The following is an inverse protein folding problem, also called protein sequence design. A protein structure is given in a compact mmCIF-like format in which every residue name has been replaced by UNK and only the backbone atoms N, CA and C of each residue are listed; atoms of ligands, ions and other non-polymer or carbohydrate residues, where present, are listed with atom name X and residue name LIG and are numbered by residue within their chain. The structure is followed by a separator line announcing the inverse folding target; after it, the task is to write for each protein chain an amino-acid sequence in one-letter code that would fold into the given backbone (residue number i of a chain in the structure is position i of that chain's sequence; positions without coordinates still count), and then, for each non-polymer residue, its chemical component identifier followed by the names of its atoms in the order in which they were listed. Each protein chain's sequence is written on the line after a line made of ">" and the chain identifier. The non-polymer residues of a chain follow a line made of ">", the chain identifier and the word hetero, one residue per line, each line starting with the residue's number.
data_IF_381337033893
#
_entry.id   IF_381337033893
#
_cell.length_a   1.000
_cell.length_b   1.000
_cell.length_c   1.000
_cell.angle_alpha   90.00
_cell.angle_beta   90.00
_cell.angle_gamma   90.00
#
_symmetry.space_group_name_H-M   'P 1'
#
loop_
_entity.id
_entity.type
_entity.pdbx_description
1 polymer ?
#
# COMPACT_ATOMS: atom_id res chain seq x y z
N UNK A 1 0.70 -26.53 -12.60
CA UNK A 1 0.10 -26.05 -11.77
C UNK A 1 0.22 -24.45 -12.15
N UNK A 2 -1.10 -24.21 -11.93
CA UNK A 2 -1.50 -22.53 -12.77
C UNK A 2 -1.36 -21.80 -11.45
N UNK A 3 -0.74 -20.85 -11.51
CA UNK A 3 -0.58 -19.56 -10.61
C UNK A 3 -2.05 -19.14 -9.94
N UNK A 4 -2.53 -19.37 -8.56
CA UNK A 4 -3.87 -18.73 -8.48
C UNK A 4 -2.91 -17.58 -7.29
N UNK A 5 -3.22 -16.16 -7.91
CA UNK A 5 -3.06 -15.12 -7.29
C UNK A 5 -3.77 -15.11 -5.87
N UNK A 6 -4.72 -15.57 -5.91
CA UNK A 6 -5.79 -15.42 -4.68
C UNK A 6 -5.00 -16.13 -3.85
N UNK A 7 -4.28 -17.30 -4.01
CA UNK A 7 -3.90 -18.57 -3.00
C UNK A 7 -2.28 -17.65 -2.66
N UNK A 8 -2.03 -16.96 -3.23
CA UNK A 8 -0.45 -16.55 -2.61
C UNK A 8 -0.31 -15.97 -1.32
N UNK A 9 -1.37 -15.09 -1.00
CA UNK A 9 -0.97 -14.85 0.50
C UNK A 9 -1.49 -15.84 1.46
N UNK A 10 -2.48 -16.49 1.24
CA UNK A 10 -2.46 -17.27 2.26
C UNK A 10 -1.61 -19.00 2.53
N UNK A 11 -0.70 -18.81 1.06
CA UNK A 11 0.41 -20.11 1.43
C UNK A 11 1.76 -19.27 2.04
N UNK A 12 2.12 -17.80 1.63
CA UNK A 12 2.92 -17.08 1.82
C UNK A 12 3.19 -16.58 3.37
N UNK A 13 1.77 -16.05 3.75
CA UNK A 13 1.39 -15.81 5.23
C UNK A 13 0.40 -16.18 5.86
N UNK A 14 0.26 -17.37 5.86
CA UNK A 14 -1.38 -18.05 6.54
C UNK A 14 -1.72 -17.67 7.82
N UNK A 15 -0.75 -17.57 8.68
CA UNK A 15 -1.12 -16.84 9.92
C UNK A 15 -0.78 -15.14 10.49
N UNK A 16 -1.14 -14.38 9.38
CA UNK A 16 -0.48 -13.12 9.38
C UNK A 16 -1.79 -12.23 10.17
N UNK A 17 -2.89 -12.64 10.28
CA UNK A 17 -4.32 -11.87 11.36
C UNK A 17 -4.02 -12.24 12.98
N UNK A 18 -3.09 -13.64 12.73
CA UNK A 18 -2.89 -14.35 14.27
C UNK A 18 -1.63 -13.61 14.61
N UNK A 19 -0.64 -13.67 14.12
CA UNK A 19 0.89 -12.84 14.12
C UNK A 19 -0.28 -11.17 14.56
N UNK A 20 -0.38 -10.45 14.31
CA UNK A 20 -0.90 -9.25 14.51
C UNK A 20 -1.58 -9.18 16.22
N UNK A 21 -1.91 -10.41 16.56
CA UNK A 21 -2.48 -10.12 18.09
C UNK A 21 -1.75 -10.40 18.66
N UNK A 22 -0.44 -11.17 18.29
CA UNK A 22 1.26 -11.52 19.40
C UNK A 22 1.34 -10.10 19.34
N UNK A 23 1.28 -9.63 20.81
CA UNK A 23 2.39 -8.43 21.42
C UNK A 23 3.67 -8.26 20.63
N UNK A 24 4.94 -9.47 21.06
CA UNK A 24 5.88 -9.77 20.58
C UNK A 24 6.18 -9.50 19.41
N UNK A 25 5.06 -9.73 18.25
CA UNK A 25 5.21 -9.70 16.83
C UNK A 25 5.20 -8.30 16.63
N UNK A 26 4.01 -7.85 17.08
CA UNK A 26 3.68 -6.13 16.95
C UNK A 26 5.00 -5.50 17.72
N UNK A 27 5.69 -5.82 18.47
CA UNK A 27 6.84 -5.01 18.61
C UNK A 27 7.82 -5.14 17.91
N UNK A 28 7.85 -5.88 17.57
CA UNK A 28 9.42 -6.32 16.56
C UNK A 28 8.84 -5.46 14.87
N UNK A 29 7.71 -6.00 14.86
CA UNK A 29 7.19 -5.43 13.32
C UNK A 29 7.51 -3.94 12.60
N UNK A 30 7.91 -3.39 11.88
CA UNK A 30 8.34 -2.03 11.21
C UNK A 30 7.20 -1.83 10.12
N UNK A 31 7.10 -0.38 9.90
CA UNK A 31 6.77 0.85 8.88
C UNK A 31 7.27 -0.11 7.77
N UNK A 32 8.35 -0.62 7.32
CA UNK A 32 8.62 -1.20 6.00
C UNK A 32 8.70 -2.29 6.04
N UNK A 33 8.27 -3.23 7.09
CA UNK A 33 7.96 -4.47 6.81
C UNK A 33 6.31 -4.87 6.37
N UNK A 34 5.52 -3.65 7.32
CA UNK A 34 4.05 -3.47 6.69
C UNK A 34 3.89 -3.06 5.42
N UNK A 35 4.93 -2.22 4.92
CA UNK A 35 5.32 -2.02 3.51
C UNK A 35 5.14 -2.90 2.61
N UNK A 36 6.47 -3.91 3.23
CA UNK A 36 6.27 -4.91 1.80
C UNK A 36 5.44 -5.98 1.82
N UNK A 37 4.51 -6.50 2.81
CA UNK A 37 3.56 -7.51 2.64
C UNK A 37 2.52 -6.57 2.17
N UNK A 38 2.08 -5.23 1.98
CA UNK A 38 0.54 -4.43 1.60
C UNK A 38 1.21 -4.70 -0.58
N UNK A 39 2.98 -4.41 -0.57
CA UNK A 39 3.29 -4.64 -1.83
C UNK A 39 2.73 -6.43 -2.41
N UNK A 40 2.93 -6.49 -1.70
CA UNK A 40 2.63 -8.24 -2.05
C UNK A 40 1.40 -8.52 -2.24
N UNK A 41 0.47 -8.33 -1.33
CA UNK A 41 -1.12 -8.36 -1.11
C UNK A 41 -1.75 -7.66 -2.56
N UNK A 42 -1.15 -6.47 -2.72
CA UNK A 42 -1.40 -5.62 -4.02
C UNK A 42 -1.04 -6.61 -5.29
N UNK A 43 0.08 -7.09 -5.30
CA UNK A 43 0.66 -7.55 -6.12
C UNK A 43 -0.29 -8.97 -6.74
N UNK A 44 -0.73 -9.74 -5.42
CA UNK A 44 -1.76 -10.72 -5.40
C UNK A 44 -3.31 -10.51 -5.60
N UNK A 45 -4.00 -8.87 -5.92
CA UNK A 45 -5.32 -8.60 -5.82
C UNK A 45 -5.69 -9.41 -4.69
N UNK A 46 -5.01 -9.38 -3.70
CA UNK A 46 -5.52 -9.33 -2.03
C UNK A 46 -6.29 -8.50 -1.86
N UNK A 47 -7.19 -8.43 -1.86
CA UNK A 47 -8.31 -6.50 -1.76
C UNK A 47 -8.65 -6.95 -0.15
N UNK A 48 -8.55 -8.01 0.65
CA UNK A 48 -9.06 -8.30 1.93
C UNK A 48 -7.53 -8.13 2.79
N UNK A 49 -6.80 -8.12 2.37
CA UNK A 49 -5.49 -7.95 3.08
C UNK A 49 -4.94 -6.81 2.93
N UNK A 50 -4.89 -6.31 2.04
CA UNK A 50 -5.05 -4.84 1.17
C UNK A 50 -5.34 -3.78 2.11
N UNK A 51 -6.77 -4.07 2.67
CA UNK A 51 -7.49 -3.34 3.97
C UNK A 51 -7.09 -3.56 5.14
N UNK A 52 -6.67 -4.76 5.67
CA UNK A 52 -6.35 -5.15 6.83
C UNK A 52 -4.86 -4.65 7.01
N UNK A 53 -4.10 -4.46 5.95
CA UNK A 53 -2.58 -4.12 6.32
C UNK A 53 -2.69 -2.55 6.43
N UNK A 54 -3.24 -2.01 5.39
CA UNK A 54 -3.35 -0.39 5.35
C UNK A 54 -3.91 -0.08 6.91
N UNK A 55 -5.22 -0.77 7.54
CA UNK A 55 -5.75 -0.12 8.47
C UNK A 55 -4.61 -0.33 9.57
N UNK A 56 -3.78 -1.55 9.69
CA UNK A 56 -2.81 -1.81 10.75
C UNK A 56 -1.77 -1.07 10.65
N UNK A 57 -1.30 -0.46 9.41
CA UNK A 57 -0.39 1.28 9.25
C UNK A 57 -1.12 2.34 9.75
N UNK A 58 -2.30 2.06 9.56
CA UNK A 58 -2.82 3.17 9.81
C UNK A 58 -3.17 3.86 10.97
N UNK A 59 -3.15 2.44 12.24
CA UNK A 59 -3.76 2.89 13.38
C UNK A 59 -2.13 2.94 14.22
N UNK A 60 -1.10 2.31 13.94
CA UNK A 60 0.35 2.13 14.76
C UNK A 60 1.30 3.42 14.95
N UNK A 61 0.53 4.51 15.62
CA UNK A 61 0.67 5.70 15.85
C UNK A 61 1.65 5.29 17.45
N UNK A 62 2.40 6.59 17.63
CA UNK A 62 3.06 7.41 16.81
C UNK A 62 4.26 7.05 15.68
N UNK A 63 4.61 5.73 15.60
CA UNK A 63 6.21 5.67 15.09
C UNK A 63 6.01 5.31 13.88
N UNK A 64 4.71 5.00 12.91
CA UNK A 64 4.79 4.91 11.54
C UNK A 64 4.44 5.88 10.68
N UNK A 65 5.13 6.77 10.23
CA UNK A 65 5.06 8.28 9.09
C UNK A 65 5.61 7.58 7.78
N UNK A 66 4.71 7.54 6.91
CA UNK A 66 4.94 7.39 5.72
C UNK A 66 5.92 7.75 5.11
N UNK A 67 6.06 9.12 4.98
CA UNK A 67 7.54 9.95 4.73
C UNK A 67 8.43 9.46 4.99
N UNK A 68 8.78 8.50 5.86
CA UNK A 68 10.23 7.73 6.30
C UNK A 68 10.10 6.68 6.04
N UNK A 69 9.18 5.75 5.03
CA UNK A 69 9.67 4.38 4.54
C UNK A 69 10.93 4.99 3.85
N UNK A 70 11.91 3.77 3.57
CA UNK A 70 13.00 3.80 2.68
C UNK A 70 12.74 3.14 1.74
N UNK A 71 13.63 3.53 0.63
CA UNK A 71 13.56 3.50 -0.64
C UNK A 71 14.15 1.96 -0.76
N UNK A 72 13.52 1.02 -1.12
CA UNK A 72 13.73 -0.55 -1.61
C UNK A 72 14.61 -0.91 -2.53
N UNK A 73 15.59 0.13 -3.15
CA UNK A 73 16.78 -0.11 -3.33
C UNK A 73 17.56 -0.37 -2.27
N UNK A 74 18.07 0.50 -1.03
CA UNK A 74 18.29 0.31 0.08
C UNK A 74 18.74 -0.92 0.32
N UNK A 75 17.59 -2.00 0.39
CA UNK A 75 17.12 -3.16 0.83
C UNK A 75 17.33 -4.34 -0.26
N UNK A 76 18.09 -3.80 -1.35
CA UNK A 76 18.33 -4.79 -2.13
C UNK A 76 17.54 -4.84 -3.80
N UNK A 77 16.36 -4.31 -3.70
CA UNK A 77 15.49 -3.98 -5.06
C UNK A 77 16.20 -3.46 -6.16
N UNK A 78 16.23 -4.11 -7.43
CA UNK A 78 16.78 -3.40 -8.52
C UNK A 78 15.88 -3.62 -9.73
N UNK A 79 15.09 -4.58 -9.38
CA UNK A 79 13.98 -4.43 -10.63
C UNK A 79 13.03 -3.74 -10.74
N UNK A 80 12.85 -2.95 -11.94
CA UNK A 80 12.30 -1.63 -12.48
C UNK A 80 10.69 -1.57 -12.05
N UNK A 81 10.08 -3.01 -12.61
CA UNK A 81 9.02 -2.72 -12.22
C UNK A 81 8.37 -3.22 -10.93
N UNK A 82 9.15 -3.50 -9.90
CA UNK A 82 8.97 -3.62 -8.68
C UNK A 82 9.25 -2.21 -7.89
N UNK A 83 10.12 -1.44 -8.31
CA UNK A 83 10.26 -0.34 -7.95
C UNK A 83 9.02 0.59 -7.95
N UNK A 84 8.87 0.71 -9.60
CA UNK A 84 7.38 1.28 -10.04
C UNK A 84 6.55 0.95 -9.14
N UNK A 85 5.95 -0.53 -9.02
CA UNK A 85 4.73 -0.41 -8.28
C UNK A 85 5.28 0.09 -6.72
N UNK A 86 5.89 -0.21 -5.93
CA UNK A 86 6.62 0.31 -4.63
C UNK A 86 6.46 1.87 -4.48
N UNK A 87 7.24 2.76 -5.94
CA UNK A 87 6.29 4.00 -5.83
C UNK A 87 5.07 4.62 -5.90
N UNK A 88 4.53 3.73 -6.38
CA UNK A 88 3.45 3.93 -6.84
C UNK A 88 2.40 3.91 -5.45
N UNK A 89 2.35 2.56 -5.26
CA UNK A 89 1.89 2.21 -3.64
C UNK A 89 2.39 2.72 -2.72
N UNK A 90 3.30 3.34 -2.41
CA UNK A 90 3.79 4.40 -1.41
C UNK A 90 2.99 5.49 -1.46
N UNK A 91 2.55 6.32 -2.59
CA UNK A 91 1.69 7.31 -2.80
C UNK A 91 0.24 7.33 -3.13
N UNK A 92 -0.24 6.01 -3.58
CA UNK A 92 -1.52 5.52 -3.59
C UNK A 92 -2.07 5.62 -1.40
N UNK A 93 -0.85 5.17 -0.81
CA UNK A 93 -1.44 5.03 0.53
C UNK A 93 -1.35 6.09 1.08
N UNK A 94 -0.36 7.21 0.93
CA UNK A 94 -0.47 8.70 1.46
C UNK A 94 -1.95 9.58 0.87
N UNK A 95 -2.19 8.87 -0.46
CA UNK A 95 -3.00 9.92 -0.65
C UNK A 95 -4.27 9.35 0.04
N UNK A 96 -3.86 7.83 0.52
CA UNK A 96 -5.84 7.02 0.92
C UNK A 96 -5.52 8.07 2.39
N UNK A 97 -4.41 7.92 3.52
CA UNK A 97 -4.20 8.42 4.60
C UNK A 97 -4.98 9.95 4.35
N UNK A 98 -4.14 10.85 3.87
CA UNK A 98 -5.05 12.54 3.87
C UNK A 98 -6.27 12.45 3.06
N UNK A 99 -6.88 11.45 2.33
CA UNK A 99 -7.77 10.93 2.44
C UNK A 99 -8.89 10.94 3.68
N UNK A 100 -8.40 9.80 4.68
CA UNK A 100 -9.11 9.46 5.52
C UNK A 100 -9.24 11.16 6.47
N UNK A 101 -8.33 11.38 6.19
CA UNK A 101 -7.97 13.17 7.34
C UNK A 101 -8.50 14.30 6.72
N UNK A 102 -9.07 14.58 5.39
CA UNK A 102 -9.69 15.32 5.12
C UNK A 102 -11.52 14.98 5.65
N UNK A 103 -11.68 13.58 5.76
CA UNK A 103 -13.17 13.35 6.37
C UNK A 103 -13.25 13.17 7.97
N UNK A 104 -12.11 13.67 8.43
CA UNK A 104 -12.15 14.21 10.09
C UNK A 104 -11.57 12.74 10.69
N UNK A 105 -11.05 11.63 9.63
CA UNK A 105 -10.58 10.70 10.46
C UNK A 105 -9.14 10.91 10.87
N UNK A 106 -8.79 10.10 12.17
CA UNK A 106 -7.97 10.15 12.95
C UNK A 106 -7.35 9.25 13.32
N UNK A 107 -5.82 8.68 13.47
CA UNK A 107 -5.38 7.47 13.56
C UNK A 107 -5.62 7.47 15.30
N UNK A 108 -5.72 8.23 15.84
CA UNK A 108 -5.98 7.59 17.36
C UNK A 108 -7.02 7.34 17.59
N UNK A 109 -8.61 7.44 16.56
CA UNK A 109 -9.99 7.06 16.75
C UNK A 109 -10.56 8.14 17.15
N UNK A 110 -9.92 9.42 17.57
CA UNK A 110 -10.64 10.72 17.76
C UNK A 110 -10.81 11.72 16.59
N UNK A 111 -12.19 11.25 16.19
CA UNK A 111 -12.46 11.93 15.00
C UNK A 111 -13.28 13.27 14.94
N UNK A 112 -13.48 13.67 14.18
CA UNK A 112 -13.53 15.77 14.04
C UNK A 112 -14.38 15.80 13.05
N UNK A 113 -14.78 17.23 12.68
CA UNK A 113 -15.41 17.35 11.71
C UNK A 113 -14.79 17.44 9.99
N UNK A 114 -15.39 16.86 9.37
CA UNK A 114 -14.48 17.04 7.82
C UNK A 114 -14.52 18.38 7.51
N UNK A 115 -12.87 18.86 7.09
CA UNK A 115 -12.35 19.97 6.91
C UNK A 115 -11.59 20.69 8.02
N UNK A 116 -11.49 20.17 9.17
CA UNK A 116 -10.82 20.48 10.07
C UNK A 116 -9.60 20.17 10.02
N UNK A 117 -8.64 21.57 10.06
CA UNK A 117 -7.14 21.67 10.02
C UNK A 117 -6.29 20.37 10.79
N UNK A 118 -5.69 20.04 9.42
CA UNK A 118 -4.50 18.82 9.92
C UNK A 118 -3.19 18.61 9.02
N UNK A 119 -2.70 18.38 9.32
CA UNK A 119 -1.16 18.03 8.85
C UNK A 119 -1.32 16.41 7.89
N UNK A 120 -1.36 17.13 6.60
CA UNK A 120 -1.19 15.86 5.86
C UNK A 120 0.11 15.12 5.56
N UNK A 121 0.18 14.20 5.46
CA UNK A 121 1.80 13.21 4.54
C UNK A 121 1.97 13.72 3.59
N UNK A 122 3.43 14.08 3.59
CA UNK A 122 4.07 13.36 2.27
C UNK A 122 4.17 12.20 1.53
N UNK A 123 4.21 11.78 0.31
CA UNK A 123 5.39 10.76 0.08
C UNK A 123 6.86 10.80 0.39
N UNK A 124 7.35 9.48 0.44
CA UNK A 124 8.98 9.28 0.37
C UNK A 124 9.28 9.97 -0.43
N UNK A 125 10.66 10.55 0.02
CA UNK A 125 11.06 11.62 -1.13
C UNK A 125 11.80 10.34 -2.43
N UNK A 126 12.04 9.21 -2.36
CA UNK A 126 12.47 8.80 -3.14
C UNK A 126 11.63 8.22 -4.21
N UNK A 127 10.24 8.34 -3.76
CA UNK A 127 9.02 7.94 -4.93
C UNK A 127 8.99 8.79 -6.14
N UNK A 128 9.76 10.05 -6.35
CA UNK A 128 9.82 11.10 -7.19
C UNK A 128 11.06 10.39 -8.44
N UNK A 129 11.86 9.96 -7.68
CA UNK A 129 12.95 9.58 -8.69
C UNK A 129 12.67 8.23 -9.38
N UNK A 130 11.65 7.07 -9.47
CA UNK A 130 11.66 6.61 -9.69
C UNK A 130 10.55 6.36 -11.16
N UNK A 131 11.22 6.66 -12.47
CA UNK A 131 10.89 6.61 -13.89
C UNK A 131 8.92 5.88 -14.09
N UNK A 132 8.70 6.45 -15.12
CA UNK A 132 7.41 5.42 -15.56
C UNK A 132 8.46 4.26 -16.32
N UNK A 133 7.85 3.29 -16.51
CA UNK A 133 8.22 1.97 -17.23
C UNK A 133 8.07 1.98 -18.56
N UNK A 134 8.54 1.32 -19.24
CA UNK A 134 9.17 1.50 -21.16
C UNK A 134 7.12 0.69 -21.52
N UNK A 135 6.97 -0.12 -21.10
CA UNK A 135 5.57 -0.80 -21.52
C UNK A 135 4.56 -0.82 -20.03
N UNK A 136 3.52 -0.70 -20.28
CA UNK A 136 2.70 -0.87 -19.40
C UNK A 136 2.47 -2.34 -18.95
N UNK A 137 2.70 -1.99 -17.57
CA UNK A 137 2.46 -3.31 -17.04
C UNK A 137 1.25 -3.26 -16.17
N UNK A 138 0.42 -3.80 -16.66
CA UNK A 138 -0.79 -4.91 -15.96
C UNK A 138 -0.66 -5.70 -14.88
N UNK A 139 -1.06 -4.75 -13.53
CA UNK A 139 -0.59 -5.80 -12.38
C UNK A 139 -1.72 -6.35 -11.52
N UNK A 140 -3.08 -6.30 -12.49
CA UNK A 140 -4.38 -6.77 -12.24
C UNK A 140 -5.35 -7.31 -13.39
N UNK A 141 -5.42 -8.47 -13.35
CA UNK A 141 -6.79 -8.42 -15.06
C UNK A 141 -8.48 -7.86 -13.65
N UNK A 142 -8.76 -7.16 -14.93
CA UNK A 142 -10.15 -6.65 -14.49
C UNK A 142 -10.90 -7.52 -14.82
N UNK A 143 -12.28 -7.77 -14.22
CA UNK A 143 -13.08 -8.75 -14.56
C UNK A 143 -13.82 -8.43 -16.26
N UNK A 144 -13.89 -6.63 -16.07
CA UNK A 144 -13.94 -6.92 -17.76
C UNK A 144 -12.89 -6.49 -18.40
N UNK A 145 -12.49 -7.27 -19.60
CA UNK A 145 -11.22 -7.41 -19.90
C UNK A 145 -10.57 -5.84 -20.83
N UNK A 146 -12.10 -5.02 -20.99
CA UNK A 146 -11.83 -3.96 -21.77
C UNK A 146 -11.44 -2.64 -20.74
N UNK A 147 -11.41 -3.15 -19.65
CA UNK A 147 -11.19 -1.93 -18.77
C UNK A 147 -9.96 -1.65 -18.60
N UNK A 148 -9.45 0.30 -18.81
CA UNK A 148 -8.25 0.55 -19.10
C UNK A 148 -7.79 1.30 -17.74
N UNK A 149 -9.00 1.23 -16.84
CA UNK A 149 -8.73 2.10 -15.99
C UNK A 149 -7.50 1.53 -15.05
N UNK A 150 -7.05 2.77 -14.43
CA UNK A 150 -5.80 2.93 -13.43
C UNK A 150 -6.20 4.23 -12.70
N UNK A 151 -5.29 4.06 -11.45
CA UNK A 151 -5.45 5.06 -10.46
C UNK A 151 -4.26 5.72 -11.03
N UNK A 152 -4.22 7.29 -10.28
CA UNK A 152 -3.72 8.15 -11.23
C UNK A 152 -2.31 8.02 -10.47
N UNK A 153 -1.69 7.16 -9.47
CA UNK A 153 -0.76 6.80 -8.76
C UNK A 153 -0.07 6.05 -9.38
N UNK A 154 -0.68 5.37 -10.11
CA UNK A 154 -0.27 3.71 -10.82
C UNK A 154 -0.14 4.31 -12.29
N UNK A 155 -0.76 4.71 -12.87
CA UNK A 155 -0.81 5.20 -14.05
C UNK A 155 0.38 5.87 -14.63
N UNK A 156 0.64 7.07 -13.98
CA UNK A 156 1.52 7.74 -14.27
C UNK A 156 2.98 7.18 -14.40
N UNK A 157 3.34 5.65 -14.03
CA UNK A 157 4.32 5.11 -13.98
C UNK A 157 4.07 3.93 -14.74
N UNK A 158 3.23 4.12 -15.91
CA UNK A 158 2.93 3.07 -16.84
C UNK A 158 2.19 1.98 -16.17
N UNK A 159 1.69 1.60 -15.12
CA UNK A 159 0.90 0.63 -14.46
C UNK A 159 -0.47 0.76 -14.41
N UNK A 160 -1.02 -0.02 -14.93
CA UNK A 160 -2.71 -0.94 -14.60
C UNK A 160 -2.85 -1.19 -13.46
N UNK A 161 -3.15 -0.47 -12.00
CA UNK A 161 -3.82 -0.96 -10.89
C UNK A 161 -4.91 0.01 -10.44
N UNK A 162 -5.60 -0.86 -9.67
CA UNK A 162 -6.62 0.05 -8.56
C UNK A 162 -6.19 -0.29 -7.00
N UNK A 163 -6.27 1.31 -6.66
CA UNK A 163 -5.61 1.31 -5.36
C UNK A 163 -6.79 1.47 -4.63
N UNK A 164 -8.50 1.33 -4.65
CA UNK A 164 -9.64 1.00 -4.26
C UNK A 164 -9.76 0.47 -2.90
N UNK A 165 -8.93 -0.72 -2.67
CA UNK A 165 -8.77 -1.48 -1.34
C UNK A 165 -8.35 -1.02 -0.50
N UNK A 166 -7.21 -0.03 -0.40
CA UNK A 166 -6.10 1.29 0.41
C UNK A 166 -7.48 2.07 1.23
N UNK A 167 -8.74 2.44 0.58
CA UNK A 167 -9.55 2.93 1.25
C UNK A 167 -10.95 2.51 2.21
N UNK A 168 -10.94 1.27 1.40
CA UNK A 168 -11.69 0.70 2.41
C UNK A 168 -11.56 0.32 3.98
N UNK A 169 -12.29 1.12 4.78
CA UNK A 169 -12.81 0.48 6.19
C UNK A 169 -13.32 0.11 6.58
#
# INVERSE_FOLDING_TARGET
>A
MAYDPEAYMDETHPDIFELRLLPVWRWRDTMQRSFYRLYEAVCAYDEALIGYETEYFWKRQPSWNPELLRDPHEDGCTDPEQLAVFASLAEALVWSFNWRLSLGLRRNGRHVESGSPVDYFSAPSWTHHVPALDERLILHKYHDPNDKSSDPDFDKRNIQASSASLRTV
#
